data_IF_992732042638
#
_entry.id   IF_992732042638
#
_cell.length_a   1.000
_cell.length_b   1.000
_cell.length_c   1.000
_cell.angle_alpha   90.00
_cell.angle_beta   90.00
_cell.angle_gamma   90.00
#
_symmetry.space_group_name_H-M   'P 1'
#
loop_
_entity.id
_entity.type
_entity.pdbx_description
1 polymer ?
#
# COMPACT_ATOMS: atom_id res chain seq x y z
N UNK A 1 -59.61 -25.29 28.27
CA UNK A 1 -57.80 -25.51 28.55
C UNK A 1 -56.82 -24.36 28.71
N UNK A 2 -55.61 -24.61 29.26
CA UNK A 2 -54.88 -23.75 30.04
C UNK A 2 -54.51 -22.57 29.67
N UNK A 3 -54.30 -21.42 30.96
CA UNK A 3 -52.98 -21.03 31.10
C UNK A 3 -52.30 -19.81 30.73
N UNK A 4 -52.61 -18.61 30.32
CA UNK A 4 -51.87 -17.51 31.42
C UNK A 4 -50.43 -17.49 30.98
N UNK A 5 -49.55 -16.55 30.87
CA UNK A 5 -49.20 -14.93 30.49
C UNK A 5 -48.10 -14.15 29.52
N UNK A 6 -48.61 -13.52 28.73
CA UNK A 6 -47.08 -12.27 28.56
C UNK A 6 -47.17 -11.23 28.28
N UNK A 7 -46.50 -9.94 28.87
CA UNK A 7 -46.32 -8.88 28.06
C UNK A 7 -47.13 -8.20 27.63
N UNK A 8 -46.92 -6.82 27.65
CA UNK A 8 -45.55 -5.27 27.67
C UNK A 8 -45.98 -4.44 27.93
N UNK A 9 -44.98 -3.09 28.17
CA UNK A 9 -45.11 -1.77 27.80
C UNK A 9 -46.14 -0.73 28.86
N UNK A 10 -44.94 -0.11 29.28
CA UNK A 10 -44.49 1.33 28.94
C UNK A 10 -45.11 2.52 29.79
N UNK A 11 -44.11 3.32 30.55
CA UNK A 11 -43.97 4.69 30.13
C UNK A 11 -43.04 5.53 31.40
N UNK A 12 -42.13 6.05 31.29
CA UNK A 12 -41.66 7.08 31.85
C UNK A 12 -41.31 7.91 33.03
N UNK A 13 -40.46 8.16 33.99
CA UNK A 13 -40.23 9.12 34.32
C UNK A 13 -38.46 9.03 34.53
N UNK A 14 -37.81 9.72 33.92
CA UNK A 14 -36.59 10.09 34.86
C UNK A 14 -36.63 10.76 35.78
N UNK A 15 -35.42 10.73 36.91
CA UNK A 15 -34.42 11.71 37.09
C UNK A 15 -33.08 11.29 36.58
N UNK A 16 -32.23 11.90 35.59
CA UNK A 16 -30.84 12.29 35.78
C UNK A 16 -30.57 13.21 36.88
N UNK A 17 -29.64 12.63 38.04
CA UNK A 17 -28.81 13.67 39.02
C UNK A 17 -27.78 13.01 39.76
N UNK A 18 -28.18 11.56 40.06
CA UNK A 18 -27.19 11.31 41.36
C UNK A 18 -26.21 9.98 40.46
N UNK A 19 -26.21 9.33 39.75
CA UNK A 19 -25.07 8.13 39.59
C UNK A 19 -24.10 8.97 38.50
N UNK A 20 -24.07 10.06 38.01
CA UNK A 20 -22.62 10.79 36.78
C UNK A 20 -22.09 10.97 37.98
N UNK A 21 -22.60 11.12 39.57
CA UNK A 21 -21.64 12.03 40.67
C UNK A 21 -21.09 10.16 41.47
N UNK A 22 -20.75 9.44 41.15
CA UNK A 22 -20.56 8.32 41.76
C UNK A 22 -19.23 7.49 40.83
N UNK A 23 -19.41 7.91 39.73
CA UNK A 23 -18.69 7.82 38.67
C UNK A 23 -17.24 8.70 38.55
N UNK A 24 -17.77 9.97 38.80
CA UNK A 24 -16.45 10.94 38.47
C UNK A 24 -15.94 10.31 40.00
N UNK A 25 -16.84 10.25 41.40
CA UNK A 25 -16.04 9.90 42.69
C UNK A 25 -15.05 8.81 42.66
N UNK A 26 -15.27 7.71 41.50
CA UNK A 26 -14.47 6.45 41.63
C UNK A 26 -12.80 6.89 40.54
N UNK A 27 -13.28 7.82 39.23
CA UNK A 27 -12.19 8.61 38.84
C UNK A 27 -11.46 9.36 39.55
N UNK A 28 -12.09 10.12 40.06
CA UNK A 28 -11.39 10.96 41.25
C UNK A 28 -10.95 10.38 42.57
N UNK A 29 -11.08 9.33 42.64
CA UNK A 29 -10.35 8.55 43.82
C UNK A 29 -9.13 7.94 43.29
N UNK A 30 -8.76 7.62 41.87
CA UNK A 30 -7.38 6.96 41.66
C UNK A 30 -6.20 8.39 41.50
N UNK A 31 -6.89 9.74 40.86
CA UNK A 31 -6.12 10.71 40.96
C UNK A 31 -6.08 11.57 41.85
N UNK A 32 -7.28 11.36 43.24
CA UNK A 32 -7.32 11.84 44.25
C UNK A 32 -5.80 11.03 45.19
N UNK A 33 -6.01 9.64 44.86
CA UNK A 33 -4.62 9.22 45.70
C UNK A 33 -3.46 9.47 45.62
N UNK A 34 -3.31 9.80 43.74
CA UNK A 34 -1.99 10.18 43.67
C UNK A 34 -1.68 11.99 43.84
N UNK A 35 -2.98 12.63 43.69
CA UNK A 35 -2.79 14.16 44.28
C UNK A 35 -2.69 14.10 45.55
N UNK A 36 -3.23 13.04 46.36
CA UNK A 36 -3.40 13.42 47.87
C UNK A 36 -1.87 13.05 48.53
N UNK A 37 -1.42 11.71 47.65
CA UNK A 37 -0.04 11.43 47.81
C UNK A 37 1.63 12.36 47.10
N UNK A 38 1.14 13.11 46.61
CA UNK A 38 1.65 14.26 45.73
C UNK A 38 1.31 15.81 47.10
N UNK A 39 0.54 16.06 47.82
CA UNK A 39 0.23 16.74 48.39
C UNK A 39 0.42 16.31 49.63
N UNK A 40 0.87 15.23 50.05
CA UNK A 40 1.58 14.52 51.47
C UNK A 40 3.05 14.63 51.26
N UNK A 41 3.51 14.30 50.02
CA UNK A 41 4.73 14.72 49.57
C UNK A 41 5.07 16.01 49.58
N UNK A 42 4.01 16.95 49.30
CA UNK A 42 4.15 18.47 49.24
C UNK A 42 3.99 18.83 51.27
N UNK A 43 3.38 18.53 51.40
CA UNK A 43 3.16 19.26 53.10
C UNK A 43 4.13 18.30 54.01
N UNK A 44 5.40 17.10 53.63
CA UNK A 44 6.01 16.42 54.43
C UNK A 44 7.81 16.96 54.00
N UNK A 45 7.41 17.41 52.74
CA UNK A 45 8.56 18.10 52.18
C UNK A 45 8.46 19.70 52.31
N UNK A 46 7.89 20.41 53.17
CA UNK A 46 8.07 21.67 53.22
C UNK A 46 9.66 22.89 52.73
N UNK A 47 10.61 21.99 52.70
CA UNK A 47 12.15 22.33 52.52
C UNK A 47 13.11 21.41 52.23
N UNK A 48 12.78 20.39 52.12
CA UNK A 48 14.17 19.44 51.60
C UNK A 48 13.85 18.97 50.01
N UNK A 49 14.43 19.88 49.28
CA UNK A 49 14.05 19.32 48.02
C UNK A 49 14.93 18.28 47.23
N UNK A 50 15.61 17.01 47.78
CA UNK A 50 16.69 16.29 47.45
C UNK A 50 15.85 15.10 47.58
N UNK A 51 15.06 14.76 49.15
CA UNK A 51 14.20 13.69 49.37
C UNK A 51 12.78 13.39 48.99
N UNK A 52 12.41 15.03 48.42
CA UNK A 52 11.24 14.92 47.47
C UNK A 52 11.43 14.67 46.11
N UNK A 53 12.51 14.82 45.70
CA UNK A 53 12.82 14.61 44.21
C UNK A 53 12.80 12.93 44.02
N UNK A 54 13.71 12.49 45.07
CA UNK A 54 14.55 11.01 45.02
C UNK A 54 12.81 10.11 45.11
N UNK A 55 11.45 10.78 45.88
CA UNK A 55 10.40 9.82 46.42
C UNK A 55 9.47 10.29 45.01
N UNK A 56 9.95 11.58 44.35
CA UNK A 56 9.06 11.50 43.19
C UNK A 56 9.44 10.66 42.29
N UNK A 57 10.86 10.59 41.54
CA UNK A 57 11.82 9.56 40.47
C UNK A 57 11.10 8.55 41.25
N UNK A 58 10.75 7.69 42.09
CA UNK A 58 10.75 6.51 42.82
C UNK A 58 9.02 6.05 42.29
N UNK A 59 8.20 7.03 42.40
CA UNK A 59 6.70 6.95 41.84
C UNK A 59 7.11 7.18 40.41
N UNK A 60 7.33 7.96 39.78
CA UNK A 60 7.24 7.36 38.46
C UNK A 60 8.42 6.29 37.59
N UNK A 61 9.04 5.74 38.52
CA UNK A 61 10.43 5.25 37.76
C UNK A 61 9.42 3.61 37.30
N UNK A 62 8.20 3.02 38.66
CA UNK A 62 7.30 1.96 37.56
C UNK A 62 6.64 2.36 35.92
N UNK A 63 6.15 3.17 36.05
CA UNK A 63 5.64 4.49 35.16
C UNK A 63 6.45 4.04 33.60
N UNK A 64 7.58 4.67 34.27
CA UNK A 64 9.00 4.55 33.07
C UNK A 64 9.57 3.60 32.69
N UNK A 65 9.78 2.69 33.95
CA UNK A 65 10.46 1.23 33.67
C UNK A 65 9.56 0.29 32.65
N UNK A 66 8.53 0.37 32.14
CA UNK A 66 7.52 -1.03 31.41
C UNK A 66 7.13 -0.30 30.00
N UNK A 67 7.57 0.66 29.57
CA UNK A 67 6.66 1.31 28.01
C UNK A 67 7.70 1.55 26.55
N UNK A 68 8.08 0.84 26.11
CA UNK A 68 8.22 0.34 24.96
C UNK A 68 9.09 1.99 24.57
N UNK A 69 10.28 1.77 24.17
CA UNK A 69 11.40 2.77 23.51
C UNK A 69 11.20 3.64 22.76
N UNK A 70 9.79 3.59 22.26
CA UNK A 70 8.96 4.28 20.69
C UNK A 70 8.40 5.73 21.53
N UNK A 71 7.88 5.67 22.68
CA UNK A 71 7.39 6.55 22.47
C UNK A 71 7.37 8.25 22.75
N UNK A 72 7.74 8.90 21.97
CA UNK A 72 7.85 10.42 21.61
C UNK A 72 7.22 11.30 22.54
N UNK A 73 6.54 11.32 23.16
CA UNK A 73 5.49 11.76 24.16
C UNK A 73 6.38 11.75 25.54
N UNK A 74 6.44 10.50 25.88
CA UNK A 74 6.93 10.69 27.19
C UNK A 74 8.88 11.12 27.13
N UNK A 75 9.44 10.38 26.11
CA UNK A 75 10.86 11.14 25.89
C UNK A 75 10.77 12.57 26.02
N UNK A 76 10.03 13.56 24.96
CA UNK A 76 9.62 14.69 25.36
C UNK A 76 9.76 15.28 26.94
N UNK A 77 8.83 14.44 27.57
CA UNK A 77 8.32 14.77 29.05
C UNK A 77 9.28 14.64 29.87
N UNK A 78 10.37 13.29 29.72
CA UNK A 78 11.16 13.04 30.24
C UNK A 78 12.77 14.05 29.55
N UNK A 79 13.13 14.50 28.80
CA UNK A 79 13.70 15.55 28.44
C UNK A 79 13.23 16.55 29.03
N UNK A 80 12.41 17.37 28.92
CA UNK A 80 11.40 18.51 29.43
C UNK A 80 11.64 18.51 30.90
N UNK A 81 11.26 17.63 31.97
CA UNK A 81 11.86 17.36 33.30
C UNK A 81 13.26 17.68 33.28
N UNK A 82 13.98 16.65 32.60
CA UNK A 82 15.71 16.84 32.86
C UNK A 82 15.98 17.74 32.73
N UNK A 83 15.55 18.66 31.74
CA UNK A 83 16.09 20.06 30.93
C UNK A 83 15.79 21.48 32.03
N UNK A 84 14.53 21.18 32.80
CA UNK A 84 14.37 22.38 33.56
C UNK A 84 14.87 22.04 35.09
N UNK A 85 15.16 20.66 35.53
CA UNK A 85 15.97 20.15 36.16
C UNK A 85 17.53 20.47 36.42
N UNK A 86 17.79 20.87 35.16
CA UNK A 86 19.29 21.19 34.65
C UNK A 86 19.19 22.70 35.18
N UNK A 87 18.57 23.24 34.46
CA UNK A 87 18.43 25.18 34.89
C UNK A 87 18.29 25.85 35.84
N UNK A 88 17.48 25.38 36.82
CA UNK A 88 17.09 25.25 38.23
C UNK A 88 18.31 25.56 39.63
N UNK A 89 19.40 25.89 39.39
CA UNK A 89 20.27 25.82 40.59
C UNK A 89 19.76 27.18 41.52
N UNK A 90 18.32 27.45 42.26
CA UNK A 90 17.91 28.10 43.26
C UNK A 90 16.64 27.92 44.01
N UNK A 91 16.87 27.46 45.22
CA UNK A 91 16.34 27.71 46.68
C UNK A 91 14.59 28.83 46.45
N UNK A 92 13.71 28.57 45.83
CA UNK A 92 12.82 29.32 46.11
C UNK A 92 11.24 28.80 45.55
N UNK A 93 10.00 28.52 47.03
CA UNK A 93 8.87 27.68 46.68
C UNK A 93 7.91 27.88 45.86
N UNK A 94 7.93 29.14 45.07
CA UNK A 94 6.96 29.64 43.72
C UNK A 94 7.46 28.59 42.59
N UNK A 95 8.82 28.47 42.16
CA UNK A 95 9.30 27.54 40.82
C UNK A 95 9.09 25.82 41.41
N UNK A 96 8.66 25.52 42.30
CA UNK A 96 7.97 24.47 42.89
C UNK A 96 6.34 24.12 42.01
N UNK A 97 5.98 24.95 42.60
CA UNK A 97 4.78 25.47 42.51
C UNK A 97 4.23 25.50 40.85
N UNK A 98 5.09 26.15 40.06
CA UNK A 98 4.98 26.48 38.90
C UNK A 98 5.54 25.07 38.19
N UNK A 99 6.46 24.36 38.53
CA UNK A 99 6.89 22.96 37.85
C UNK A 99 5.15 22.09 38.26
N UNK A 100 5.25 21.91 39.39
CA UNK A 100 3.74 21.07 39.58
C UNK A 100 2.90 21.12 38.49
N UNK A 101 2.71 22.80 38.32
CA UNK A 101 0.93 22.57 37.56
C UNK A 101 1.46 22.54 36.18
N UNK A 102 2.80 23.16 35.56
CA UNK A 102 3.19 22.76 34.16
C UNK A 102 3.26 20.59 33.94
N UNK A 103 3.34 19.97 35.10
CA UNK A 103 3.42 18.60 35.02
C UNK A 103 2.15 18.11 34.93
N UNK A 104 1.03 18.86 35.91
CA UNK A 104 -0.36 18.73 35.96
C UNK A 104 -1.21 19.31 34.64
N UNK A 105 -0.49 19.78 34.02
CA UNK A 105 -0.85 20.59 32.40
C UNK A 105 -0.58 19.62 31.08
N UNK A 106 0.73 19.14 31.80
CA UNK A 106 0.76 18.73 30.17
C UNK A 106 0.38 16.80 30.45
N UNK A 107 0.41 16.62 31.57
CA UNK A 107 -0.85 15.37 32.06
C UNK A 107 -2.37 15.62 31.10
N UNK A 108 -2.64 16.85 31.46
CA UNK A 108 -4.20 16.92 31.26
C UNK A 108 -4.27 17.39 29.16
N UNK A 109 -3.05 17.85 28.94
CA UNK A 109 -2.89 17.30 27.73
C UNK A 109 -2.61 16.34 27.17
N UNK A 110 -2.08 15.51 27.06
CA UNK A 110 -2.26 14.23 26.93
C UNK A 110 -3.17 13.28 27.12
N UNK A 111 -4.27 13.69 28.35
CA UNK A 111 -5.66 13.17 28.02
C UNK A 111 -6.34 13.53 26.77
N UNK A 112 -6.35 14.85 26.94
CA UNK A 112 -7.60 15.44 25.61
C UNK A 112 -7.22 15.56 24.03
N UNK A 113 -5.56 15.15 23.94
CA UNK A 113 -5.16 14.84 22.89
C UNK A 113 -5.69 14.34 22.17
N UNK A 114 -6.63 13.97 20.43
CA UNK A 114 -7.31 13.72 19.50
C UNK A 114 -6.30 12.27 19.90
N UNK A 115 -7.40 11.32 20.31
CA UNK A 115 -7.00 9.83 19.78
C UNK A 115 -6.12 9.27 18.28
N UNK A 116 -5.33 9.17 18.57
CA UNK A 116 -5.10 8.89 17.09
C UNK A 116 -5.21 7.53 17.28
N UNK A 117 -7.08 7.08 16.22
CA UNK A 117 -7.59 6.27 15.96
C UNK A 117 -6.48 4.83 15.64
N UNK A 118 -6.88 3.70 16.19
CA UNK A 118 -5.93 2.85 15.49
C UNK A 118 -5.71 2.54 14.25
N UNK A 119 -4.88 2.31 13.78
CA UNK A 119 -5.13 2.16 12.14
C UNK A 119 -5.61 1.42 10.89
N UNK A 120 -6.08 -0.31 12.11
CA UNK A 120 -6.93 -1.21 11.93
C UNK A 120 -7.93 -2.03 13.36
N UNK A 121 -9.40 -2.12 12.89
CA UNK A 121 -9.58 -2.89 14.26
C UNK A 121 -9.07 -4.15 14.43
N UNK A 122 -8.62 -4.79 13.29
CA UNK A 122 -7.99 -6.10 13.56
C UNK A 122 -6.47 -6.29 14.34
N UNK A 123 -6.07 -5.13 14.78
CA UNK A 123 -5.16 -5.30 15.83
C UNK A 123 -5.27 -5.01 16.86
N UNK A 124 -6.44 -4.44 17.26
CA UNK A 124 -6.95 -4.21 18.66
C UNK A 124 -7.44 -5.25 19.53
N UNK A 125 -7.91 -6.32 18.64
CA UNK A 125 -8.69 -7.97 18.47
C UNK A 125 -7.81 -8.69 19.23
N UNK A 126 -6.91 -9.19 18.89
CA UNK A 126 -5.64 -9.67 19.19
C UNK A 126 -5.16 -9.49 20.90
N UNK A 127 -5.09 -8.32 20.83
CA UNK A 127 -5.31 -7.55 22.29
C UNK A 127 -6.13 -8.56 23.15
N UNK A 128 -7.04 -8.55 23.36
CA UNK A 128 -8.30 -9.28 24.13
C UNK A 128 -8.43 -10.98 23.99
N UNK A 129 -7.31 -11.54 23.40
CA UNK A 129 -7.00 -12.74 23.56
C UNK A 129 -5.97 -13.09 24.76
N UNK A 130 -6.46 -14.52 25.39
CA UNK A 130 -5.26 -14.71 26.83
C UNK A 130 -3.92 -15.09 25.50
N UNK A 131 -2.81 -14.61 26.35
CA UNK A 131 -1.25 -15.28 25.69
C UNK A 131 -1.41 -16.99 25.38
N UNK A 132 -1.42 -17.20 26.80
CA UNK A 132 -1.32 -18.95 26.89
C UNK A 132 -2.22 -19.36 26.09
N UNK A 133 -3.75 -18.96 26.39
CA UNK A 133 -4.70 -19.35 25.45
C UNK A 133 -5.38 -18.65 24.37
N UNK A 134 -4.40 -18.87 23.43
CA UNK A 134 -4.93 -17.94 22.06
C UNK A 134 -6.38 -17.64 21.29
N UNK A 135 -7.00 -18.86 21.76
CA UNK A 135 -8.24 -18.53 21.65
C UNK A 135 -9.18 -18.16 22.42
N UNK A 136 -9.15 -18.62 23.65
CA UNK A 136 -9.39 -18.04 24.91
C UNK A 136 -9.67 -16.53 25.10
N UNK A 137 -11.13 -15.74 25.07
CA UNK A 137 -11.21 -14.12 25.49
C UNK A 137 -11.09 -14.07 26.99
N UNK A 138 -10.13 -13.13 27.07
CA UNK A 138 -9.86 -12.30 28.98
C UNK A 138 -10.75 -11.94 29.23
N UNK A 139 -11.97 -13.09 30.10
CA UNK A 139 -12.83 -12.84 30.68
C UNK A 139 -12.72 -11.95 32.35
N UNK A 140 -11.56 -11.90 33.15
CA UNK A 140 -10.81 -11.01 33.84
C UNK A 140 -9.22 -10.72 33.70
N UNK A 141 -9.42 -9.87 32.88
CA UNK A 141 -8.03 -9.29 32.34
C UNK A 141 -6.84 -8.21 33.76
N UNK A 142 -5.67 -9.19 33.89
CA UNK A 142 -4.65 -8.81 34.68
C UNK A 142 -3.27 -8.51 34.16
N UNK A 143 -2.96 -7.60 34.58
CA UNK A 143 -1.54 -6.99 34.00
C UNK A 143 -0.98 -8.23 35.31
N UNK A 144 0.56 -9.06 34.35
CA UNK A 144 1.27 -9.97 35.58
C UNK A 144 2.65 -9.27 35.28
N UNK A 145 3.29 -10.10 35.88
CA UNK A 145 5.20 -9.69 36.34
C UNK A 145 5.81 -9.79 34.99
N UNK A 146 5.78 -9.72 34.05
CA UNK A 146 6.46 -10.00 33.03
C UNK A 146 5.33 -8.59 31.86
N UNK A 147 4.58 -7.66 32.32
CA UNK A 147 4.35 -6.85 31.93
C UNK A 147 3.06 -7.53 30.62
N UNK A 148 3.09 -8.60 30.47
CA UNK A 148 2.02 -8.64 29.68
C UNK A 148 0.18 -9.04 30.58
N UNK A 149 -1.01 -8.92 29.42
CA UNK A 149 -2.32 -8.78 30.03
C UNK A 149 -2.26 -10.24 29.92
N UNK A 150 -2.85 -10.77 30.68
CA UNK A 150 -3.36 -12.08 30.82
C UNK A 150 -4.96 -12.39 31.63
N UNK A 151 -5.54 -13.85 31.40
CA UNK A 151 -7.22 -13.54 32.05
C UNK A 151 -6.64 -14.63 33.44
N UNK A 152 -6.99 -13.65 34.50
CA UNK A 152 -6.74 -14.43 36.07
C UNK A 152 -6.76 -15.82 36.11
N UNK A 153 -7.72 -16.45 35.36
CA UNK A 153 -7.88 -17.91 35.72
C UNK A 153 -6.74 -18.79 35.18
N UNK A 154 -6.22 -18.25 33.77
CA UNK A 154 -5.06 -18.95 33.48
C UNK A 154 -3.36 -18.83 34.72
N UNK A 155 -3.49 -17.75 35.80
CA UNK A 155 -2.54 -17.94 36.31
C UNK A 155 -2.79 -18.21 37.84
N UNK A 156 -4.14 -18.15 37.96
CA UNK A 156 -4.66 -18.87 39.61
C UNK A 156 -5.27 -19.72 39.07
N UNK A 157 -5.44 -20.92 38.30
CA UNK A 157 -5.95 -22.28 37.82
C UNK A 157 -4.92 -23.31 37.21
N UNK A 158 -3.64 -22.81 37.08
CA UNK A 158 -2.92 -22.71 36.49
C UNK A 158 -2.95 -25.00 36.14
N UNK A 159 -3.78 -25.54 36.98
CA UNK A 159 -3.99 -26.96 36.73
C UNK A 159 -5.06 -27.51 35.87
N UNK A 160 -5.97 -27.18 35.61
CA UNK A 160 -7.11 -27.32 35.15
C UNK A 160 -7.77 -26.84 33.86
N UNK A 161 -7.04 -26.23 33.05
CA UNK A 161 -6.82 -25.91 31.45
C UNK A 161 -7.19 -26.96 30.77
N UNK A 162 -8.59 -26.98 29.72
CA UNK A 162 -8.37 -28.37 29.22
C UNK A 162 -7.41 -28.11 28.04
N UNK A 163 -6.50 -27.56 27.66
CA UNK A 163 -5.31 -27.12 26.41
C UNK A 163 -4.39 -27.28 27.87
N UNK A 164 -3.22 -28.50 27.85
CA UNK A 164 -2.06 -28.69 28.78
C UNK A 164 -0.89 -27.73 28.45
N UNK A 165 -1.15 -26.70 27.53
CA UNK A 165 0.51 -25.69 28.14
C UNK A 165 0.32 -25.50 29.67
N UNK A 166 0.54 -26.11 30.63
CA UNK A 166 0.77 -25.68 31.65
C UNK A 166 1.93 -24.47 32.51
N UNK A 167 1.42 -23.61 33.13
CA UNK A 167 2.33 -23.05 33.99
C UNK A 167 2.80 -24.16 35.08
N UNK A 168 3.35 -24.52 34.73
CA UNK A 168 3.59 -26.20 35.61
C UNK A 168 4.88 -25.88 36.50
N UNK A 169 5.39 -25.14 36.31
CA UNK A 169 6.52 -24.16 37.24
C UNK A 169 6.49 -23.09 37.95
N UNK A 170 5.47 -22.38 37.54
CA UNK A 170 5.05 -20.99 38.18
C UNK A 170 5.53 -19.73 37.02
N UNK A 171 5.78 -20.08 36.49
CA UNK A 171 6.77 -19.11 35.71
C UNK A 171 6.29 -18.56 34.01
N UNK A 172 6.24 -17.39 33.89
CA UNK A 172 6.21 -16.56 32.44
C UNK A 172 6.68 -17.65 31.16
N UNK A 173 5.94 -18.13 30.33
CA UNK A 173 6.82 -18.50 29.47
C UNK A 173 7.03 -17.67 27.96
N UNK A 174 7.02 -16.81 28.47
CA UNK A 174 8.22 -15.62 27.73
C UNK A 174 9.36 -15.18 28.23
N UNK A 175 8.94 -14.83 29.60
CA UNK A 175 10.31 -14.46 30.40
C UNK A 175 11.45 -15.65 30.82
N UNK A 176 10.71 -16.63 31.37
CA UNK A 176 10.85 -17.51 32.47
C UNK A 176 11.36 -16.98 33.50
N UNK A 177 11.20 -15.95 34.27
CA UNK A 177 10.75 -15.53 35.44
C UNK A 177 9.64 -15.50 36.11
N UNK A 178 9.61 -15.74 37.62
CA UNK A 178 8.63 -15.89 37.92
C UNK A 178 7.24 -15.11 37.51
N UNK A 179 5.83 -16.00 37.37
CA UNK A 179 4.90 -15.26 36.78
C UNK A 179 4.03 -14.87 38.35
N UNK A 180 3.60 -13.58 38.42
CA UNK A 180 2.20 -13.39 39.42
C UNK A 180 1.75 -12.53 39.24
N UNK A 181 0.29 -12.16 39.56
CA UNK A 181 -0.56 -11.16 39.47
C UNK A 181 -0.59 -9.61 39.92
N UNK A 182 -0.16 -8.62 39.16
CA UNK A 182 0.66 -7.09 39.39
C UNK A 182 -0.99 -6.49 39.88
N UNK A 183 -1.92 -6.31 39.19
CA UNK A 183 -2.52 -5.54 39.31
C UNK A 183 -4.03 -6.05 38.34
N UNK A 184 -5.47 -5.55 38.37
CA UNK A 184 -6.71 -5.37 37.36
C UNK A 184 -5.80 -4.66 36.12
N UNK A 185 -6.56 -5.39 34.94
CA UNK A 185 -6.24 -4.82 33.49
C UNK A 185 -7.61 -3.49 33.27
N UNK A 186 -8.05 -2.49 33.86
CA UNK A 186 -8.80 -1.92 33.94
C UNK A 186 -9.26 -1.37 32.33
N UNK A 187 -8.04 -1.45 31.54
CA UNK A 187 -8.45 -0.90 30.45
C UNK A 187 -8.02 -1.38 29.09
N UNK A 188 -8.25 -3.24 29.31
CA UNK A 188 -8.75 -4.24 28.32
C UNK A 188 -10.23 -4.36 28.73
N UNK A 189 -10.29 -4.55 30.44
CA UNK A 189 -11.79 -4.36 30.91
C UNK A 189 -13.06 -3.92 30.52
N UNK A 190 -12.22 -2.35 30.24
CA UNK A 190 -13.17 -1.36 29.83
C UNK A 190 -13.44 -1.61 27.99
N UNK A 191 -12.33 -1.69 27.64
CA UNK A 191 -12.37 -2.08 26.33
C UNK A 191 -12.99 -3.40 26.03
N UNK A 192 -13.24 -4.42 26.63
CA UNK A 192 -13.62 -5.78 26.15
C UNK A 192 -15.38 -5.45 26.51
N UNK A 193 -15.73 -4.31 27.49
CA UNK A 193 -17.03 -4.02 27.56
C UNK A 193 -17.72 -3.59 26.51
N UNK A 194 -16.42 -2.09 26.01
CA UNK A 194 -17.50 -1.21 25.13
C UNK A 194 -17.76 -1.91 23.89
N UNK A 195 -16.69 -2.67 23.36
CA UNK A 195 -17.18 -3.47 22.13
C UNK A 195 -18.43 -4.51 21.71
N UNK A 196 -18.90 -4.20 20.37
CA UNK A 196 -20.08 -4.38 20.38
C UNK A 196 -20.80 -5.95 20.35
N UNK A 197 -19.20 -6.96 19.69
CA UNK A 197 -19.67 -7.80 19.47
C UNK A 197 -19.99 -8.83 20.91
N UNK A 198 -19.22 -8.15 22.25
CA UNK A 198 -19.13 -8.85 23.29
C UNK A 198 -20.31 -7.92 24.31
N UNK A 199 -20.77 -7.30 23.82
CA UNK A 199 -21.73 -6.88 24.79
C UNK A 199 -22.84 -7.24 25.06
N UNK A 200 -23.45 -8.68 24.37
CA UNK A 200 -24.24 -9.65 24.39
C UNK A 200 -24.09 -10.48 25.32
N UNK A 201 -22.24 -11.14 26.18
CA UNK A 201 -22.00 -11.85 26.70
C UNK A 201 -21.97 -11.96 28.34
N UNK A 202 -22.56 -10.40 28.52
CA UNK A 202 -22.49 -10.10 30.19
C UNK A 202 -20.93 -10.49 30.78
N UNK A 203 -20.63 -10.17 30.29
CA UNK A 203 -18.79 -10.28 30.44
C UNK A 203 -18.52 -10.17 32.07
N UNK A 204 -18.96 -9.04 32.37
CA UNK A 204 -18.89 -8.83 34.36
C UNK A 204 -19.71 -9.36 34.78
N UNK A 205 -21.22 -9.87 34.90
CA UNK A 205 -21.64 -10.81 34.93
C UNK A 205 -21.26 -12.07 36.07
N UNK A 206 -20.07 -12.60 34.17
CA UNK A 206 -19.40 -13.81 33.80
C UNK A 206 -18.39 -14.01 35.34
N UNK A 207 -17.35 -12.88 35.00
CA UNK A 207 -16.23 -12.77 35.70
C UNK A 207 -16.95 -12.43 37.25
N UNK A 208 -17.77 -11.82 37.76
CA UNK A 208 -17.93 -12.16 38.68
C UNK A 208 -18.76 -13.60 39.76
N UNK A 209 -19.25 -14.00 38.78
CA UNK A 209 -19.79 -15.78 38.93
C UNK A 209 -18.96 -16.17 39.28
N UNK A 210 -17.42 -16.16 38.24
CA UNK A 210 -16.17 -16.95 38.43
C UNK A 210 -15.56 -16.40 40.18
N UNK A 211 -15.74 -15.10 40.34
CA UNK A 211 -14.97 -14.83 41.42
C UNK A 211 -15.47 -15.51 43.00
N UNK A 212 -16.90 -15.35 42.69
CA UNK A 212 -17.81 -15.65 43.63
C UNK A 212 -17.78 -17.45 43.94
N UNK A 213 -17.61 -18.01 42.89
CA UNK A 213 -17.22 -19.64 42.57
C UNK A 213 -15.93 -19.53 43.39
N UNK A 214 -14.51 -18.98 42.89
CA UNK A 214 -13.47 -19.22 43.38
C UNK A 214 -13.09 -19.09 45.19
N UNK A 215 -13.96 -17.89 45.27
CA UNK A 215 -14.31 -17.20 47.05
C UNK A 215 -15.14 -18.79 47.17
N UNK A 216 -16.46 -19.06 46.73
CA UNK A 216 -17.02 -20.35 47.52
C UNK A 216 -16.27 -21.66 48.05
N UNK A 217 -15.42 -22.41 46.61
CA UNK A 217 -14.80 -22.95 46.85
C UNK A 217 -13.33 -22.89 47.48
N UNK A 218 -12.84 -21.58 48.05
CA UNK A 218 -11.93 -21.80 49.02
C UNK A 218 -11.93 -21.46 50.43
N UNK A 219 -13.17 -21.14 50.76
CA UNK A 219 -13.86 -20.94 52.14
C UNK A 219 -13.93 -22.81 52.25
N UNK A 220 -14.73 -23.35 51.37
CA UNK A 220 -14.62 -24.96 52.00
C UNK A 220 -13.62 -25.44 51.77
N UNK A 221 -12.41 -25.19 50.94
CA UNK A 221 -11.36 -25.93 51.61
C UNK A 221 -10.97 -25.65 52.96
N UNK A 222 -11.18 -24.10 53.58
CA UNK A 222 -10.49 -23.47 54.84
C UNK A 222 -11.22 -24.46 56.22
N UNK A 223 -12.99 -24.59 55.56
CA UNK A 223 -13.92 -25.70 56.26
C UNK A 223 -13.04 -27.33 56.37
N UNK A 224 -12.82 -27.83 55.36
CA UNK A 224 -12.45 -29.25 55.04
C UNK A 224 -10.83 -29.22 55.73
N UNK A 225 -10.37 -28.29 56.31
CA UNK A 225 -9.09 -28.82 57.23
C UNK A 225 -7.72 -28.71 56.14
N UNK A 226 -8.11 -28.37 54.84
CA UNK A 226 -7.07 -28.24 53.87
C UNK A 226 -5.80 -26.70 53.85
N UNK A 227 -5.43 -26.59 54.79
CA UNK A 227 -4.77 -25.28 54.98
C UNK A 227 -3.92 -25.23 54.18
N UNK A 228 -2.96 -26.01 54.22
CA UNK A 228 -2.15 -25.42 52.75
C UNK A 228 -2.37 -24.98 51.26
N UNK A 229 -3.79 -25.76 50.70
CA UNK A 229 -4.08 -25.56 49.65
C UNK A 229 -4.80 -23.78 49.82
N UNK A 230 -5.87 -24.26 50.67
CA UNK A 230 -6.76 -23.14 51.51
C UNK A 230 -6.02 -21.63 51.52
N UNK A 231 -5.02 -21.89 52.65
CA UNK A 231 -3.96 -20.37 52.21
C UNK A 231 -3.37 -19.72 51.00
N UNK A 232 -3.22 -20.76 50.07
CA UNK A 232 -2.72 -20.02 48.98
C UNK A 232 -3.78 -19.26 47.64
N UNK A 233 -4.93 -20.12 47.83
CA UNK A 233 -5.78 -19.54 47.62
C UNK A 233 -6.40 -18.37 48.02
N UNK A 234 -6.77 -18.11 49.44
CA UNK A 234 -6.99 -16.92 50.38
C UNK A 234 -5.86 -16.24 50.12
N UNK A 235 -4.39 -15.75 49.64
CA UNK A 235 -3.55 -14.71 49.06
C UNK A 235 -4.11 -14.55 47.76
N UNK A 236 -4.59 -15.55 46.93
CA UNK A 236 -4.53 -14.69 45.97
C UNK A 236 -6.23 -14.04 46.04
N UNK A 237 -6.78 -14.75 46.60
CA UNK A 237 -8.67 -13.90 46.44
C UNK A 237 -8.19 -12.74 46.78
N UNK A 238 -7.12 -12.45 47.87
CA UNK A 238 -7.26 -11.05 48.75
C UNK A 238 -6.73 -9.78 48.38
N UNK A 239 -5.79 -10.33 46.91
CA UNK A 239 -5.53 -9.32 46.18
C UNK A 239 -6.34 -8.35 45.41
N UNK A 240 -7.66 -8.92 44.77
CA UNK A 240 -8.73 -8.37 44.47
C UNK A 240 -9.87 -8.08 45.15
N UNK A 241 -10.07 -9.11 46.39
CA UNK A 241 -11.61 -8.71 47.53
C UNK A 241 -10.73 -8.07 49.28
N UNK A 242 -9.14 -7.45 48.66
CA UNK A 242 -8.37 -7.01 50.25
C UNK A 242 -9.72 -6.67 51.08
N UNK A 243 -10.97 -6.28 50.89
CA UNK A 243 -12.00 -5.47 51.90
C UNK A 243 -13.28 -7.17 52.24
N UNK A 244 -12.79 -8.46 52.23
CA UNK A 244 -13.40 -8.98 52.67
C UNK A 244 -12.67 -9.93 53.67
N UNK A 245 -12.84 -9.88 54.85
CA UNK A 245 -12.72 -9.51 56.49
C UNK A 245 -12.87 -11.20 56.41
N UNK A 246 -14.15 -11.97 55.70
CA UNK A 246 -13.93 -13.31 56.34
C UNK A 246 -12.66 -14.31 56.07
N UNK A 247 -12.33 -13.83 54.70
CA UNK A 247 -11.38 -14.70 54.09
C UNK A 247 -9.78 -13.83 54.65
N UNK A 248 -9.88 -12.85 54.97
CA UNK A 248 -8.92 -11.89 56.10
C UNK A 248 -8.41 -13.07 57.34
N UNK A 249 -9.63 -12.98 58.25
CA UNK A 249 -9.32 -14.14 59.23
C UNK A 249 -9.30 -15.59 59.33
N UNK A 250 -9.72 -16.09 58.38
CA UNK A 250 -9.29 -17.47 57.66
C UNK A 250 -7.71 -17.63 57.31
N UNK A 251 -7.69 -16.71 56.70
CA UNK A 251 -5.87 -16.95 56.01
C UNK A 251 -5.17 -16.76 57.57
N UNK A 252 -5.52 -15.63 58.24
CA UNK A 252 -4.33 -15.54 59.60
C UNK A 252 -4.84 -16.31 60.54
N UNK A 253 -6.07 -16.86 60.53
CA UNK A 253 -5.93 -18.42 61.70
C UNK A 253 -4.92 -19.28 60.91
N UNK A 254 -5.45 -19.73 59.41
CA UNK A 254 -4.30 -20.55 59.03
C UNK A 254 -2.84 -20.34 59.08
N UNK A 255 -2.25 -19.31 58.87
CA UNK A 255 -0.95 -18.90 59.01
C UNK A 255 -0.73 -19.33 60.46
N UNK A 256 -1.66 -19.04 61.50
CA UNK A 256 -1.18 -18.92 62.78
C UNK A 256 -1.36 -20.73 62.99
N UNK A 257 -1.98 -21.66 62.52
CA UNK A 257 -1.70 -23.04 62.68
C UNK A 257 -0.28 -23.72 62.40
N UNK A 258 -0.25 -22.76 60.76
CA UNK A 258 0.59 -23.29 60.19
C UNK A 258 2.66 -23.19 60.67
N UNK A 259 2.29 -22.07 61.62
CA UNK A 259 3.32 -21.09 62.62
C UNK A 259 3.11 -22.02 64.06
N UNK A 260 1.84 -22.85 64.10
CA UNK A 260 2.20 -23.47 65.29
C UNK A 260 2.83 -25.10 65.84
N UNK A 261 2.83 -25.67 64.67
CA UNK A 261 3.06 -27.15 64.06
C UNK A 261 5.15 -27.30 64.13
N UNK A 262 5.35 -27.47 65.41
CA UNK A 262 6.32 -28.03 65.17
C UNK A 262 7.50 -28.28 66.78
N UNK A 263 7.22 -29.76 67.28
CA UNK A 263 8.45 -29.50 68.58
C UNK A 263 9.50 -30.40 68.50
N UNK A 264 10.76 -29.49 68.43
CA UNK A 264 12.01 -30.28 68.17
C UNK A 264 13.53 -29.66 68.42
N UNK A 265 13.23 -29.67 69.91
CA UNK A 265 14.64 -29.11 70.32
C UNK A 265 15.85 -30.16 69.77
N UNK A 266 15.76 -31.44 69.93
CA UNK A 266 17.25 -31.94 69.47
C UNK A 266 17.29 -32.11 67.78
N UNK A 267 16.02 -32.13 67.12
CA UNK A 267 16.47 -32.01 65.39
C UNK A 267 16.69 -30.84 65.00
N UNK A 268 16.15 -29.87 65.47
CA UNK A 268 16.49 -28.57 65.54
C UNK A 268 17.76 -28.05 65.98
N UNK A 269 18.46 -28.74 66.65
CA UNK A 269 20.01 -28.14 66.74
C UNK A 269 20.84 -28.85 65.67
N UNK A 270 20.30 -30.01 65.40
CA UNK A 270 21.15 -30.86 64.53
C UNK A 270 20.57 -30.44 62.34
N UNK A 271 19.59 -30.19 62.74
CA UNK A 271 19.15 -28.50 61.23
C UNK A 271 19.49 -27.71 61.30
N UNK A 272 20.14 -27.01 62.69
CA UNK A 272 20.64 -25.83 63.06
C UNK A 272 21.84 -25.92 62.15
N UNK A 273 22.56 -27.19 62.92
CA UNK A 273 24.30 -27.23 62.28
C UNK A 273 24.18 -27.18 61.14
N UNK A 274 23.70 -28.59 60.31
CA UNK A 274 23.07 -28.34 58.65
C UNK A 274 22.96 -27.12 57.73
N UNK A 275 22.27 -26.26 58.62
CA UNK A 275 22.11 -24.87 58.21
C UNK A 275 23.08 -24.11 57.87
N UNK A 276 23.94 -24.36 59.14
CA UNK A 276 25.04 -23.39 59.47
C UNK A 276 26.25 -24.00 58.48
N UNK A 277 26.64 -25.31 58.07
CA UNK A 277 26.76 -25.75 57.22
C UNK A 277 26.63 -25.37 55.54
N UNK A 278 25.27 -25.97 55.53
CA UNK A 278 24.78 -25.31 54.55
C UNK A 278 24.98 -23.83 54.10
N UNK A 279 25.03 -23.03 55.04
CA UNK A 279 24.92 -21.40 55.08
C UNK A 279 26.98 -21.20 54.58
N UNK A 280 27.55 -21.70 54.75
CA UNK A 280 28.96 -22.14 54.55
C UNK A 280 29.27 -22.68 53.28
N UNK A 281 28.44 -23.71 52.41
CA UNK A 281 28.63 -23.77 51.41
C UNK A 281 27.76 -23.48 50.43
N UNK A 282 27.06 -22.45 50.79
CA UNK A 282 26.00 -21.67 49.82
C UNK A 282 27.07 -20.31 49.77
N UNK A 283 27.57 -19.97 50.72
CA UNK A 283 28.64 -18.84 50.79
C UNK A 283 29.83 -18.83 49.94
N UNK A 284 30.66 -20.27 49.71
CA UNK A 284 31.52 -20.67 48.85
C UNK A 284 30.84 -20.77 47.68
N UNK A 285 29.76 -21.07 47.50
CA UNK A 285 29.01 -21.38 45.91
C UNK A 285 28.38 -19.76 45.52
N UNK A 286 28.06 -19.13 46.15
CA UNK A 286 28.29 -17.55 46.07
C UNK A 286 29.46 -17.08 45.43
N UNK A 287 30.41 -17.05 45.91
CA UNK A 287 32.04 -16.69 45.51
C UNK A 287 32.14 -17.16 45.01
N UNK A 288 31.70 -18.42 44.40
CA UNK A 288 32.28 -19.02 42.94
C UNK A 288 31.13 -18.62 41.97
N UNK A 289 30.11 -18.54 42.14
CA UNK A 289 29.43 -17.91 41.21
C UNK A 289 29.21 -16.70 40.85
N UNK A 290 29.71 -15.47 41.96
CA UNK A 290 30.35 -14.17 41.92
C UNK A 290 31.55 -13.98 40.84
N UNK A 291 32.61 -14.78 41.06
CA UNK A 291 33.68 -14.92 40.14
C UNK A 291 33.52 -15.58 38.87
N UNK A 292 32.75 -16.11 38.68
CA UNK A 292 32.34 -16.81 37.04
C UNK A 292 31.71 -15.42 36.40
N UNK A 293 30.21 -14.77 37.19
CA UNK A 293 29.58 -14.07 36.70
C UNK A 293 30.34 -12.84 36.59
N UNK A 294 31.68 -12.27 37.68
CA UNK A 294 32.78 -11.17 36.85
C UNK A 294 33.08 -11.71 35.71
N UNK A 295 33.96 -12.90 35.71
CA UNK A 295 34.20 -13.42 34.06
C UNK A 295 33.63 -13.46 32.91
N UNK A 296 32.33 -13.67 32.87
CA UNK A 296 31.65 -13.60 32.40
C UNK A 296 31.07 -12.32 31.94
N UNK A 297 30.93 -11.10 32.74
CA UNK A 297 31.21 -9.84 32.37
C UNK A 297 32.35 -9.15 31.80
N UNK A 298 33.66 -10.07 31.70
CA UNK A 298 34.52 -9.37 31.55
C UNK A 298 34.57 -9.86 29.91
N UNK A 299 34.46 -11.13 29.60
CA UNK A 299 34.46 -12.05 28.34
C UNK A 299 33.37 -11.17 27.20
N UNK A 300 32.13 -11.23 28.07
CA UNK A 300 30.78 -10.01 27.10
C UNK A 300 31.31 -8.81 26.93
N UNK A 301 32.15 -7.75 27.76
CA UNK A 301 32.78 -6.72 27.48
C UNK A 301 33.73 -6.62 26.77
N UNK A 302 34.43 -7.81 26.36
CA UNK A 302 35.72 -7.85 25.53
C UNK A 302 34.86 -8.15 23.87
N UNK A 303 33.84 -8.79 24.10
CA UNK A 303 33.45 -9.55 23.03
C UNK A 303 32.35 -8.02 22.24
N UNK A 304 31.81 -7.27 22.98
CA UNK A 304 31.12 -6.03 22.93
C UNK A 304 32.15 -4.77 22.32
N UNK A 305 33.22 -4.55 22.49
CA UNK A 305 34.42 -4.02 22.48
C UNK A 305 34.96 -4.59 20.55
N UNK A 306 35.37 -6.10 20.83
CA UNK A 306 35.49 -6.14 19.19
C UNK A 306 34.11 -6.41 17.93
N UNK A 307 32.90 -6.22 18.56
CA UNK A 307 31.74 -6.06 17.97
C UNK A 307 31.98 -4.50 17.41
N UNK A 308 32.01 -3.66 18.36
CA UNK A 308 31.80 -1.97 18.40
C UNK A 308 33.06 -2.10 17.16
N UNK A 309 34.52 -2.37 17.01
CA UNK A 309 35.34 -2.20 16.66
C UNK A 309 34.96 -2.52 14.55
N UNK A 310 34.43 -3.89 14.86
CA UNK A 310 34.12 -4.14 13.46
C UNK A 310 32.84 -3.37 12.44
N UNK A 311 31.93 -2.79 13.37
CA UNK A 311 31.09 -2.18 12.98
C UNK A 311 31.00 -0.55 12.78
N UNK A 312 32.90 -0.03 13.49
CA UNK A 312 33.44 0.91 12.95
C UNK A 312 33.99 0.40 12.00
N UNK A 313 34.31 -0.33 11.46
CA UNK A 313 35.10 -0.67 10.31
C UNK A 313 34.22 -0.58 9.15
N UNK A 314 32.95 -1.34 9.24
CA UNK A 314 32.39 -1.65 8.58
C UNK A 314 31.30 -0.34 7.76
N UNK A 315 30.99 0.74 9.06
CA UNK A 315 30.78 1.59 8.58
C UNK A 315 31.94 3.04 7.89
N UNK A 316 32.81 2.71 8.13
CA UNK A 316 33.91 3.54 7.59
C UNK A 316 33.92 2.64 5.80
N UNK A 317 33.79 1.89 5.38
CA UNK A 317 33.54 1.15 4.31
C UNK A 317 32.13 1.69 3.80
N UNK A 318 31.26 1.18 4.13
CA UNK A 318 30.04 2.45 3.39
C UNK A 318 29.98 3.83 3.42
N UNK A 319 30.31 4.35 4.51
CA UNK A 319 30.67 5.89 3.79
C UNK A 319 31.67 6.21 2.46
N UNK A 320 32.58 4.96 2.65
CA UNK A 320 33.68 5.23 1.34
C UNK A 320 32.78 4.96 0.23
N UNK A 321 32.00 4.17 -0.15
CA UNK A 321 31.13 3.06 -1.15
C UNK A 321 30.39 4.60 -0.86
N UNK A 322 29.68 4.77 -0.34
CA UNK A 322 28.39 5.42 -0.82
C UNK A 322 29.11 7.23 -1.60
N UNK A 323 30.18 7.57 -1.01
CA UNK A 323 31.32 8.66 -1.94
C UNK A 323 31.74 8.36 -3.04
N UNK A 324 32.07 7.49 -3.14
CA UNK A 324 32.29 6.53 -4.39
C UNK A 324 31.06 6.40 -5.27
N UNK A 325 29.92 6.04 -5.40
CA UNK A 325 28.37 6.18 -5.86
C UNK A 325 28.32 7.62 -6.21
N UNK A 326 28.77 8.76 -5.11
CA UNK A 326 28.13 9.66 -5.45
C UNK A 326 28.92 10.56 -6.51
N UNK A 327 29.90 10.44 -6.31
CA UNK A 327 30.76 10.85 -7.32
C UNK A 327 30.90 10.12 -8.87
N UNK A 328 30.61 8.95 -8.90
CA UNK A 328 30.26 8.30 -9.96
C UNK A 328 29.39 8.81 -10.80
N UNK A 329 27.76 9.23 -10.13
CA UNK A 329 26.78 9.87 -10.24
C UNK A 329 26.63 11.02 -11.00
N UNK A 330 28.05 11.93 -10.30
CA UNK A 330 28.11 13.08 -10.59
C UNK A 330 28.65 13.20 -12.10
N UNK A 331 29.54 12.62 -12.65
CA UNK A 331 30.08 12.08 -13.79
C UNK A 331 29.49 12.08 -14.75
N UNK A 332 28.46 10.99 -14.60
CA UNK A 332 27.25 10.38 -15.56
C UNK A 332 26.64 11.26 -15.75
N UNK A 333 25.94 12.32 -15.06
CA UNK A 333 25.24 13.35 -15.20
C UNK A 333 25.80 14.81 -16.01
N UNK A 334 27.20 14.82 -15.97
CA UNK A 334 28.06 15.67 -16.60
C UNK A 334 28.04 15.44 -18.21
N UNK A 335 28.49 13.36 -18.24
CA UNK A 335 28.07 13.04 -19.38
C UNK A 335 27.15 13.30 -20.12
N UNK A 336 25.72 12.89 -19.23
CA UNK A 336 24.62 13.27 -20.12
C UNK A 336 23.91 14.07 -20.62
N UNK A 337 24.30 15.73 -19.98
CA UNK A 337 24.67 16.94 -20.35
C UNK A 337 25.07 17.10 -21.39
N UNK A 338 26.25 16.92 -21.26
CA UNK A 338 27.09 17.26 -22.56
C UNK A 338 26.32 16.14 -23.74
N UNK A 339 26.19 15.15 -23.52
CA UNK A 339 26.09 14.15 -25.00
C UNK A 339 24.27 15.21 -25.25
N UNK A 340 23.45 15.74 -24.35
CA UNK A 340 22.28 16.13 -24.47
C UNK A 340 22.31 17.46 -25.51
N UNK A 341 23.64 18.61 -24.96
CA UNK A 341 24.48 19.61 -25.91
C UNK A 341 24.62 19.19 -27.27
N UNK A 342 25.49 18.32 -27.18
CA UNK A 342 26.15 17.99 -28.77
C UNK A 342 24.86 17.29 -29.24
N UNK A 343 23.79 16.65 -28.72
CA UNK A 343 22.79 16.13 -29.63
C UNK A 343 21.47 17.45 -30.41
N UNK A 344 21.49 18.32 -29.10
CA UNK A 344 20.28 19.93 -29.53
C UNK A 344 21.47 20.45 -30.60
N UNK A 345 23.07 20.67 -31.05
CA UNK A 345 23.17 20.76 -31.37
C UNK A 345 23.78 20.23 -33.18
N UNK A 346 23.18 19.19 -32.59
CA UNK A 346 22.86 18.29 -34.37
C UNK A 346 21.80 18.33 -34.99
N UNK A 347 20.54 18.23 -34.02
CA UNK A 347 19.68 18.65 -34.49
C UNK A 347 19.10 19.89 -35.04
N UNK A 348 19.57 20.80 -34.46
CA UNK A 348 19.52 22.24 -35.52
C UNK A 348 20.31 22.61 -36.78
N UNK A 349 21.73 22.12 -36.65
CA UNK A 349 22.52 21.36 -38.02
C UNK A 349 21.69 20.96 -39.02
N UNK A 350 20.56 20.08 -38.28
CA UNK A 350 20.19 18.75 -39.56
C UNK A 350 19.12 20.03 -39.88
N UNK A 351 18.25 20.84 -38.83
CA UNK A 351 17.10 21.41 -39.08
C UNK A 351 16.88 22.69 -40.30
N UNK A 352 18.73 23.13 -39.84
CA UNK A 352 18.97 24.37 -40.95
C UNK A 352 19.08 23.69 -42.34
N UNK A 353 19.75 22.40 -42.42
CA UNK A 353 20.17 21.90 -43.88
C UNK A 353 18.75 21.65 -44.46
N UNK A 354 17.41 20.92 -43.71
CA UNK A 354 16.34 20.93 -44.17
C UNK A 354 15.95 21.67 -44.69
N UNK A 355 15.54 23.03 -43.77
CA UNK A 355 15.47 24.65 -44.47
C UNK A 355 15.73 24.73 -45.09
N UNK A 356 17.17 25.10 -45.59
CA UNK A 356 18.02 25.12 -47.09
C UNK A 356 17.63 24.27 -48.26
N UNK A 357 17.24 23.20 -48.04
CA UNK A 357 17.03 22.13 -49.17
C UNK A 357 15.65 22.39 -49.58
N UNK A 358 14.58 22.62 -48.67
CA UNK A 358 13.23 23.09 -49.15
C UNK A 358 13.01 24.53 -49.54
N UNK A 359 14.09 25.44 -49.79
CA UNK A 359 14.21 26.56 -50.33
C UNK A 359 15.13 26.30 -51.57
N UNK A 360 16.00 25.71 -51.71
CA UNK A 360 15.97 24.83 -53.21
C UNK A 360 14.99 24.32 -53.66
N UNK A 361 14.49 23.27 -53.20
CA UNK A 361 13.43 22.85 -54.02
C UNK A 361 12.35 23.51 -54.42
N UNK A 362 11.87 24.82 -53.66
CA UNK A 362 11.04 25.52 -54.01
C UNK A 362 11.36 26.70 -55.20
N UNK A 363 12.83 27.28 -54.83
CA UNK A 363 13.41 27.69 -56.13
C UNK A 363 13.55 27.13 -57.47
N UNK A 364 13.80 25.63 -57.75
CA UNK A 364 13.55 24.40 -58.89
C UNK A 364 12.12 24.24 -59.19
N UNK A 365 11.38 24.28 -58.48
CA UNK A 365 10.03 24.45 -58.67
C UNK A 365 9.68 25.38 -59.59
N UNK A 366 9.88 26.74 -58.90
CA UNK A 366 9.64 27.96 -59.65
C UNK A 366 10.03 28.25 -60.98
N UNK A 367 11.74 27.77 -61.32
CA UNK A 367 12.30 27.79 -62.22
C UNK A 367 11.21 26.51 -63.18
N UNK A 368 11.11 25.59 -62.92
CA UNK A 368 10.34 24.27 -63.69
C UNK A 368 9.07 24.87 -64.20
N UNK A 369 8.02 25.51 -63.41
CA UNK A 369 7.08 26.28 -64.08
C UNK A 369 7.14 27.33 -64.99
N UNK A 370 8.16 27.87 -64.70
CA UNK A 370 8.88 29.26 -66.02
C UNK A 370 8.70 28.19 -67.50
N UNK A 371 9.83 27.06 -67.16
CA UNK A 371 10.09 26.52 -68.45
C UNK A 371 8.98 25.40 -68.64
N UNK A 372 8.20 25.02 -68.00
CA UNK A 372 6.79 24.61 -68.22
C UNK A 372 6.15 25.46 -69.37
N UNK A 373 5.75 26.70 -68.64
CA UNK A 373 4.95 27.57 -69.41
C UNK A 373 5.73 28.21 -70.79
N UNK A 374 7.00 27.70 -70.81
CA UNK A 374 7.51 28.67 -72.44
C UNK A 374 7.32 27.50 -73.01
N UNK A 375 7.48 26.08 -72.77
CA UNK A 375 7.20 24.81 -73.36
C UNK A 375 5.61 25.49 -74.06
N UNK A 376 4.60 25.42 -72.82
CA UNK A 376 3.71 25.29 -73.40
C UNK A 376 3.08 26.36 -74.29
N UNK A 377 3.44 27.47 -74.07
CA UNK A 377 3.28 28.77 -74.90
C UNK A 377 3.97 28.23 -76.50
N UNK A 378 4.87 27.87 -76.40
CA UNK A 378 5.66 27.43 -78.14
C UNK A 378 5.24 26.18 -78.32
N UNK A 379 4.36 25.16 -77.82
CA UNK A 379 3.36 24.38 -78.08
C UNK A 379 2.12 24.89 -78.92
N UNK A 380 1.19 25.78 -77.99
CA UNK A 380 0.17 26.65 -78.39
C UNK A 380 0.47 27.54 -79.74
N UNK A 381 1.82 28.34 -79.97
CA UNK A 381 2.16 28.82 -81.36
C UNK A 381 1.97 27.74 -82.24
N UNK A 382 2.72 26.47 -82.12
CA UNK A 382 3.20 25.80 -83.46
C UNK A 382 1.56 24.96 -83.84
N UNK A 383 0.70 24.85 -82.37
CA UNK A 383 -0.63 24.58 -82.72
C UNK A 383 -1.11 25.58 -83.64
N UNK A 384 -1.51 26.58 -83.32
CA UNK A 384 -2.01 27.88 -84.39
C UNK A 384 -1.68 27.78 -85.11
N UNK A 385 -0.30 27.67 -85.80
CA UNK A 385 0.50 27.79 -87.03
C UNK A 385 -0.08 26.66 -88.24
N UNK A 386 -0.29 25.24 -87.70
CA UNK A 386 -0.83 24.25 -87.77
C UNK A 386 -2.03 24.44 -88.82
N UNK A 387 -3.19 24.74 -87.43
CA UNK A 387 -4.35 25.04 -88.08
C UNK A 387 -4.87 25.93 -88.95
N UNK A 388 -3.64 27.38 -89.09
CA UNK A 388 -3.67 28.42 -89.96
C UNK A 388 -3.56 27.64 -91.23
N UNK A 389 -2.59 27.05 -91.90
CA UNK A 389 -2.25 26.19 -92.65
C UNK A 389 -2.78 25.21 -93.46
N UNK A 390 -3.71 24.34 -92.54
CA UNK A 390 -4.93 23.57 -92.47
C UNK A 390 -5.91 24.06 -92.88
N UNK A 391 -6.39 25.61 -92.84
CA UNK A 391 -7.71 26.12 -93.38
C UNK A 391 -7.19 26.97 -94.52
N UNK A 392 -5.65 27.45 -94.64
CA UNK A 392 -5.53 27.80 -96.26
C UNK A 392 -5.13 26.71 -97.08
N UNK A 393 -5.03 25.73 -96.73
CA UNK A 393 -4.75 24.55 -97.88
C UNK A 393 -6.22 23.94 -98.47
N UNK A 394 -7.70 24.07 -97.35
CA UNK A 394 -8.59 23.87 -97.30
C UNK A 394 -9.16 24.56 -98.32
N UNK A 395 -9.07 26.02 -97.93
CA UNK A 395 -9.82 27.27 -99.13
C UNK A 395 -9.20 26.98 -100.65
N UNK A 396 -7.92 26.78 -100.60
CA UNK A 396 -6.99 26.31 -101.75
C UNK A 396 -7.85 25.02 -102.71
N UNK A 397 -8.20 23.79 -101.60
CA UNK A 397 -8.78 23.32 -102.42
C UNK A 397 -10.31 22.92 -102.95
N UNK A 398 -10.96 24.07 -101.84
CA UNK A 398 -12.14 24.26 -102.03
C UNK A 398 -12.56 24.96 -103.42
N UNK A 399 -11.48 25.72 -103.79
CA UNK A 399 -11.46 26.80 -104.71
C UNK A 399 -11.54 26.36 -106.32
N UNK A 400 -10.45 25.06 -106.13
CA UNK A 400 -9.80 24.50 -107.26
C UNK A 400 -11.29 23.33 -107.65
N UNK A 401 -11.98 23.24 -106.88
CA UNK A 401 -13.30 22.38 -106.90
C UNK A 401 -14.63 22.66 -107.30
N UNK A 402 -14.54 23.81 -106.85
CA UNK A 402 -15.52 25.35 -107.25
C UNK A 402 -14.40 25.72 -108.61
N UNK A 403 -14.05 25.53 -109.32
CA UNK A 403 -13.06 26.15 -110.49
C UNK A 403 -13.99 24.71 -111.60
N UNK A 404 -12.97 23.33 -111.07
CA UNK A 404 -13.43 22.22 -112.11
C UNK A 404 -15.10 21.69 -111.77
N UNK A 405 -15.87 22.05 -111.56
CA UNK A 405 -17.24 21.97 -111.16
C UNK A 405 -18.08 22.98 -112.32
N UNK A 406 -17.52 24.46 -112.18
CA UNK A 406 -17.83 25.45 -113.42
C UNK A 406 -17.64 25.12 -114.67
N UNK A 407 -16.35 24.32 -114.61
CA UNK A 407 -15.80 24.09 -116.30
C UNK A 407 -16.35 22.59 -116.62
N UNK A 408 -16.73 21.94 -115.51
CA UNK A 408 -17.72 20.54 -115.98
C UNK A 408 -19.05 20.96 -116.13
N UNK A 409 -20.05 21.91 -115.56
CA UNK A 409 -21.19 22.47 -115.83
C UNK A 409 -21.30 23.54 -117.48
N UNK A 410 -19.87 23.66 -117.85
CA UNK A 410 -19.81 24.38 -119.04
C UNK A 410 -19.14 23.92 -120.59
N UNK A 411 -18.88 22.13 -119.55
CA UNK A 411 -17.94 21.22 -120.57
C UNK A 411 -19.74 20.58 -120.98
N UNK A 412 -20.73 20.22 -119.66
CA UNK A 412 -21.90 19.34 -119.90
C UNK A 412 -22.64 20.15 -120.59
N UNK A 413 -22.83 21.80 -120.83
CA UNK A 413 -23.77 22.11 -121.32
C UNK A 413 -23.55 22.36 -122.83
N UNK A 414 -22.26 22.38 -123.43
CA UNK A 414 -21.35 21.22 -124.71
C UNK A 414 -22.20 20.48 -125.06
N UNK A 415 -21.52 19.15 -123.91
CA UNK A 415 -22.01 17.96 -124.82
C UNK A 415 -23.57 17.15 -125.15
N UNK A 416 -24.67 18.36 -124.13
CA UNK A 416 -25.97 17.48 -123.56
C UNK A 416 -26.45 18.13 -125.28
N UNK A 417 -25.93 18.67 -126.28
CA UNK A 417 -26.82 18.90 -127.86
C UNK A 417 -25.79 17.52 -128.34
N UNK A 418 -25.39 16.52 -128.10
CA UNK A 418 -24.16 16.18 -129.08
C UNK A 418 -24.54 14.00 -128.82
N UNK A 419 -24.97 13.70 -128.54
CA UNK A 419 -25.20 12.23 -128.54
C UNK A 419 -26.89 11.80 -127.75
N UNK A 420 -27.79 11.11 -128.31
CA UNK A 420 -28.57 10.29 -127.64
C UNK A 420 -28.31 9.45 -127.98
N UNK A 421 -28.79 7.81 -127.69
CA UNK A 421 -28.79 6.46 -127.04
C UNK A 421 -28.00 5.41 -126.58
N UNK A 422 -26.54 6.22 -126.07
CA UNK A 422 -25.98 4.89 -125.38
C UNK A 422 -26.23 5.42 -124.12
N UNK A 423 -26.33 6.26 -123.26
CA UNK A 423 -26.09 6.92 -122.11
C UNK A 423 -27.64 5.93 -121.63
N UNK A 424 -29.05 5.31 -121.89
CA UNK A 424 -29.85 4.46 -121.21
C UNK A 424 -29.79 3.13 -120.95
N UNK A 425 -28.48 2.66 -121.97
CA UNK A 425 -28.30 0.94 -121.70
C UNK A 425 -26.94 0.98 -120.46
N UNK A 426 -26.45 2.34 -120.37
CA UNK A 426 -25.23 1.96 -118.83
C UNK A 426 -26.67 2.79 -117.87
N UNK A 427 -27.48 3.32 -117.39
CA UNK A 427 -28.19 3.42 -116.11
C UNK A 427 -28.30 1.84 -116.30
N UNK A 428 -29.34 1.50 -117.05
CA UNK A 428 -29.82 -0.01 -116.68
C UNK A 428 -28.73 -0.79 -116.27
N UNK A 429 -27.95 -0.82 -116.84
CA UNK A 429 -26.57 -2.11 -116.09
C UNK A 429 -26.48 -1.00 -114.52
N UNK A 430 -26.13 -0.04 -114.32
CA UNK A 430 -25.84 0.34 -112.87
C UNK A 430 -26.60 0.12 -112.16
N UNK A 431 -28.48 0.09 -112.39
CA UNK A 431 -29.54 0.22 -112.10
C UNK A 431 -29.48 -1.30 -111.30
N UNK A 432 -29.17 -1.88 -112.30
CA UNK A 432 -29.00 -4.19 -111.89
C UNK A 432 -28.09 -4.01 -111.09
N UNK A 433 -26.99 -3.44 -111.05
CA UNK A 433 -25.82 -4.02 -109.89
C UNK A 433 -25.84 -3.19 -108.28
N UNK A 434 -26.99 -2.10 -108.46
CA UNK A 434 -27.33 -1.52 -107.15
C UNK A 434 -28.76 -2.51 -106.28
N UNK A 435 -29.01 -3.06 -107.02
CA UNK A 435 -30.04 -4.50 -106.70
C UNK A 435 -29.56 -5.79 -106.00
N UNK A 436 -28.21 -6.02 -105.95
CA UNK A 436 -27.16 -6.96 -104.87
C UNK A 436 -26.47 -6.12 -103.17
N UNK A 437 -27.22 -6.54 -102.70
CA UNK A 437 -26.72 -5.86 -100.97
C UNK A 437 -25.73 -6.68 -100.38
N UNK A 438 -24.59 -6.24 -101.01
CA UNK A 438 -23.52 -6.58 -100.56
C UNK A 438 -22.94 -5.30 -99.51
N UNK A 439 -23.71 -5.59 -98.43
CA UNK A 439 -23.40 -4.66 -97.31
C UNK A 439 -22.03 -5.38 -96.69
N UNK A 440 -21.26 -4.39 -96.71
CA UNK A 440 -19.79 -4.90 -95.96
C UNK A 440 -20.53 -5.47 -94.63
N UNK A 441 -20.27 -6.41 -93.69
CA UNK A 441 -20.26 -6.80 -92.90
C UNK A 441 -19.01 -5.76 -91.95
N UNK A 442 -19.93 -5.25 -91.10
CA UNK A 442 -19.07 -4.64 -89.86
C UNK A 442 -18.83 -6.09 -88.46
N UNK A 443 -17.65 -6.94 -88.61
CA UNK A 443 -17.25 -7.46 -87.25
C UNK A 443 -16.81 -6.40 -86.15
N UNK A 444 -17.48 -6.76 -85.17
CA UNK A 444 -16.47 -6.23 -84.00
C UNK A 444 -15.21 -6.92 -83.78
N UNK A 445 -14.20 -6.27 -83.40
CA UNK A 445 -12.96 -6.38 -82.63
C UNK A 445 -12.75 -8.02 -82.23
N UNK A 446 -13.31 -8.23 -81.21
CA UNK A 446 -13.80 -9.59 -80.03
C UNK A 446 -13.98 -10.60 -80.93
N UNK A 447 -14.55 -10.45 -82.03
CA UNK A 447 -15.51 -11.58 -82.97
C UNK A 447 -14.57 -11.90 -83.98
N UNK A 448 -13.48 -10.98 -84.51
CA UNK A 448 -12.49 -11.17 -85.33
C UNK A 448 -11.42 -12.26 -84.30
N UNK A 449 -10.54 -11.23 -83.35
CA UNK A 449 -10.16 -12.09 -82.24
C UNK A 449 -10.72 -13.12 -81.72
N UNK A 450 -12.00 -13.37 -82.02
CA UNK A 450 -12.37 -15.26 -81.78
C UNK A 450 -12.26 -16.10 -82.33
N UNK A 451 -12.70 -15.29 -83.78
CA UNK A 451 -12.91 -16.24 -85.28
C UNK A 451 -11.06 -16.33 -85.32
N UNK A 452 -10.26 -16.06 -85.36
CA UNK A 452 -8.69 -16.41 -85.81
C UNK A 452 -7.90 -16.76 -84.78
N UNK A 453 -8.53 -16.83 -83.74
CA UNK A 453 -8.05 -17.55 -82.32
C UNK A 453 -6.90 -16.62 -81.69
N UNK A 454 -7.04 -15.66 -81.82
CA UNK A 454 -6.27 -14.31 -80.89
C UNK A 454 -5.62 -13.85 -81.98
N UNK A 455 -5.42 -13.81 -83.02
CA UNK A 455 -4.47 -13.59 -84.30
C UNK A 455 -3.47 -14.52 -84.29
N UNK A 456 -3.76 -15.58 -83.93
CA UNK A 456 -2.14 -16.76 -84.14
C UNK A 456 -1.90 -17.18 -85.22
N UNK A 457 -0.46 -17.10 -85.38
CA UNK A 457 0.72 -17.18 -86.45
C UNK A 457 0.18 -18.69 -87.05
N UNK A 458 -0.41 -20.16 -86.20
CA UNK A 458 -0.68 -20.60 -86.70
C UNK A 458 -1.83 -20.77 -87.67
N UNK A 459 -2.74 -19.19 -87.84
CA UNK A 459 -3.87 -19.09 -88.63
C UNK A 459 -3.36 -18.37 -89.70
N UNK A 460 -2.08 -17.71 -89.49
CA UNK A 460 -1.78 -16.72 -90.56
C UNK A 460 -1.74 -17.33 -91.84
N UNK A 461 -2.49 -16.39 -93.63
CA UNK A 461 -1.86 -16.65 -94.59
C UNK A 461 -0.92 -16.30 -95.07
N UNK A 462 -0.52 -14.73 -94.50
CA UNK A 462 0.37 -14.18 -95.04
C UNK A 462 0.66 -12.75 -94.64
N UNK A 463 1.55 -12.07 -95.23
CA UNK A 463 1.94 -10.61 -94.65
C UNK A 463 2.24 -10.05 -95.81
N UNK A 464 1.73 -8.73 -96.40
CA UNK A 464 1.94 -7.97 -97.28
C UNK A 464 2.30 -6.24 -97.20
N UNK A 465 2.50 -5.54 -98.29
CA UNK A 465 2.19 -4.43 -97.96
C UNK A 465 0.81 -3.41 -97.62
N UNK A 466 0.20 -4.54 -97.34
CA UNK A 466 -1.59 -3.64 -96.98
C UNK A 466 -1.69 -4.40 -95.59
N UNK A 467 -0.55 -5.51 -95.03
CA UNK A 467 -0.92 -5.80 -93.45
C UNK A 467 -0.62 -8.07 -93.57
N UNK A 468 -1.40 -7.95 -92.38
CA UNK A 468 -1.44 -9.77 -92.30
C UNK A 468 -2.46 -10.37 -92.32
N UNK A 469 -2.34 -11.44 -93.23
CA UNK A 469 -4.00 -11.73 -93.43
C UNK A 469 -4.20 -13.40 -92.68
N UNK A 470 -5.54 -13.25 -92.11
CA UNK A 470 -5.80 -14.63 -91.00
C UNK A 470 -6.70 -15.27 -91.42
N UNK A 471 -6.35 -16.72 -91.39
CA UNK A 471 -7.71 -17.67 -91.40
C UNK A 471 -8.61 -17.64 -90.32
N UNK A 472 -10.13 -17.41 -90.51
CA UNK A 472 -11.08 -17.78 -89.66
C UNK A 472 -11.49 -18.91 -89.44
N UNK A 473 -11.51 -19.64 -88.40
CA UNK A 473 -12.27 -20.43 -88.02
C UNK A 473 -13.90 -20.27 -87.89
N UNK A 474 -14.69 -21.20 -88.50
CA UNK A 474 -15.91 -20.93 -88.22
C UNK A 474 -16.38 -21.00 -86.98
N UNK A 475 -16.97 -19.69 -86.10
CA UNK A 475 -17.08 -20.08 -84.58
C UNK A 475 -18.80 -20.96 -84.71
N UNK A 476 -19.02 -21.72 -84.20
CA UNK A 476 -20.54 -22.86 -83.97
C UNK A 476 -21.47 -22.26 -82.70
#
# INVERSE_FOLDING_TARGET
>A
MNRINKAELGSDASPGGSEMQNEVLDGCRRTNNFQERMQELYSVHNSDSAAARSQIQGLLQPLVSRMSVQDEKLQMLISYVESEASQHKTTESTDIQKFFADVITAVEQLQNAPVEQPQNEYQLEELMYDPIYMNDLMWDPVKASDGRTYDRWTIVENDNHPDHRSLSDGRSPFTRAPLCILCEDVTVRQRLHNMERFRQENLETKCKEMRDKYRTTTVELVLDGQDGEAFERLENLLTWAPEDDECRKHRDAISDRLGKSQPADETLRKMLEDLRLQSKLDGEKIQLLEAENNNLKACSAAAKKEAEAKISSMDKELTRLVEEDRIEFQRLETEKNNLQARLSSMREEAEAKVSALKKDMETLNKEREVQVSFIDEGLRRRKSDAEDKVDSTVMEKEFQVVKRKRLKERMNSLFRGMMPNRLRELEEVQEALAKEDVRASFFKYDELKTATGGFSEQNKLGQGGFGSAYKCCAIR
#
